data_IF_704025392585
#
_entry.id   IF_704025392585
#
_cell.length_a   1.000
_cell.length_b   1.000
_cell.length_c   1.000
_cell.angle_alpha   90.00
_cell.angle_beta   90.00
_cell.angle_gamma   90.00
#
_symmetry.space_group_name_H-M   'P 1'
#
loop_
_entity.id
_entity.type
_entity.pdbx_description
1 polymer ?
#
# COMPACT_ATOMS: atom_id res chain seq x y z
N UNK A 1 10.11 -49.00 27.83
CA UNK A 1 11.21 -48.90 26.61
C UNK A 1 10.66 -49.57 25.77
N UNK A 2 10.61 -48.83 24.80
CA UNK A 2 11.19 -49.55 22.83
C UNK A 2 9.93 -48.21 22.43
N UNK A 3 10.67 -47.59 21.24
CA UNK A 3 9.64 -46.58 20.54
C UNK A 3 10.13 -47.78 18.80
N UNK A 4 8.91 -47.75 17.85
CA UNK A 4 9.47 -48.04 16.80
C UNK A 4 7.84 -47.63 16.16
N UNK A 5 7.90 -45.94 15.47
CA UNK A 5 8.48 -45.68 14.20
C UNK A 5 7.87 -45.90 13.20
N UNK A 6 7.05 -45.72 11.83
CA UNK A 6 6.81 -45.65 10.79
C UNK A 6 5.40 -46.37 10.29
N UNK A 7 4.95 -45.72 9.43
CA UNK A 7 5.28 -45.71 7.98
C UNK A 7 4.07 -44.54 7.57
N UNK A 8 4.49 -42.86 7.15
CA UNK A 8 3.84 -42.60 5.91
C UNK A 8 3.55 -42.93 4.93
N UNK A 9 2.09 -42.76 4.72
CA UNK A 9 1.40 -43.19 3.62
C UNK A 9 1.30 -42.16 2.85
N UNK A 10 2.50 -42.12 2.17
CA UNK A 10 2.51 -40.55 0.38
C UNK A 10 1.33 -41.12 -0.33
N UNK A 11 0.32 -40.27 -0.29
CA UNK A 11 -1.05 -40.76 -1.13
C UNK A 11 -0.62 -40.03 -2.43
N UNK A 12 0.16 -40.17 -3.44
CA UNK A 12 0.48 -39.67 -4.70
C UNK A 12 -0.87 -40.56 -5.62
N UNK A 13 -1.80 -39.30 -5.85
CA UNK A 13 -2.88 -39.17 -6.60
C UNK A 13 -2.37 -38.33 -7.91
N UNK A 14 -2.12 -38.63 -8.86
CA UNK A 14 -1.70 -37.99 -10.31
C UNK A 14 -2.96 -37.44 -10.91
N UNK A 15 -3.02 -36.15 -11.43
CA UNK A 15 -3.80 -35.35 -12.54
C UNK A 15 -4.66 -36.24 -12.83
N UNK A 16 -5.93 -35.78 -12.84
CA UNK A 16 -7.31 -35.81 -14.17
C UNK A 16 -7.52 -34.38 -14.31
N UNK A 17 -6.89 -34.04 -15.23
CA UNK A 17 -7.30 -32.67 -15.56
C UNK A 17 -8.58 -32.21 -15.90
N UNK A 18 -9.35 -32.05 -14.87
CA UNK A 18 -10.39 -30.75 -14.73
C UNK A 18 -10.20 -29.53 -15.65
N UNK A 19 -10.61 -28.72 -16.77
CA UNK A 19 -10.37 -27.43 -17.46
C UNK A 19 -10.87 -26.52 -16.17
N UNK A 20 -9.93 -26.29 -15.25
CA UNK A 20 -9.50 -24.71 -14.38
C UNK A 20 -9.22 -23.52 -15.32
N UNK A 21 -10.45 -22.95 -15.71
CA UNK A 21 -9.81 -21.55 -16.02
C UNK A 21 -9.16 -20.91 -14.81
N UNK A 22 -7.96 -20.11 -15.11
CA UNK A 22 -7.48 -19.38 -13.93
C UNK A 22 -8.64 -18.34 -13.45
N UNK A 23 -9.15 -18.65 -12.63
CA UNK A 23 -10.35 -17.91 -11.76
C UNK A 23 -9.29 -16.66 -11.34
N UNK A 24 -9.73 -15.42 -12.78
CA UNK A 24 -8.61 -14.17 -12.80
C UNK A 24 -9.32 -13.84 -11.32
N UNK A 25 -8.60 -13.18 -10.12
CA UNK A 25 -8.64 -12.49 -9.44
C UNK A 25 -8.44 -11.13 -9.45
N UNK A 26 -8.05 -10.97 -10.51
CA UNK A 26 -7.45 -9.38 -11.28
C UNK A 26 -8.61 -8.37 -11.64
N UNK A 27 -9.67 -8.38 -11.28
CA UNK A 27 -10.90 -7.70 -12.14
C UNK A 27 -11.35 -6.47 -10.78
N UNK A 28 -10.74 -6.26 -9.97
CA UNK A 28 -11.46 -5.50 -8.84
C UNK A 28 -10.54 -4.51 -8.44
N UNK A 29 -9.30 -4.01 -8.79
CA UNK A 29 -8.26 -3.14 -8.50
C UNK A 29 -8.21 -1.84 -9.53
N UNK A 30 -8.65 -1.82 -10.55
CA UNK A 30 -7.95 -1.05 -12.13
C UNK A 30 -9.25 -0.53 -12.51
N UNK A 31 -10.40 -0.16 -11.83
CA UNK A 31 -11.66 0.38 -12.32
C UNK A 31 -11.86 1.94 -11.58
N UNK A 32 -11.31 2.14 -10.69
CA UNK A 32 -11.11 3.50 -10.34
C UNK A 32 -10.06 4.45 -10.87
N UNK A 33 -9.13 3.59 -11.07
CA UNK A 33 -7.86 4.46 -12.18
C UNK A 33 -8.78 4.99 -13.44
N UNK A 34 -9.15 3.82 -13.81
CA UNK A 34 -9.68 4.37 -15.38
C UNK A 34 -10.80 5.08 -15.10
N UNK A 35 -11.39 5.26 -14.22
CA UNK A 35 -12.17 6.21 -14.36
C UNK A 35 -12.12 8.01 -13.66
N UNK A 36 -10.49 8.19 -13.06
CA UNK A 36 -10.22 9.43 -12.47
C UNK A 36 -9.05 9.73 -14.03
N UNK A 37 -8.75 8.84 -14.70
CA UNK A 37 -8.29 8.82 -16.27
C UNK A 37 -8.85 9.57 -16.94
N UNK A 38 -10.14 9.01 -17.49
CA UNK A 38 -11.14 9.53 -18.21
C UNK A 38 -11.34 10.97 -17.65
N UNK A 39 -11.54 11.28 -16.61
CA UNK A 39 -12.24 12.76 -16.23
C UNK A 39 -11.47 13.81 -15.62
N UNK A 40 -9.91 13.00 -15.49
CA UNK A 40 -8.91 13.87 -16.13
C UNK A 40 -8.62 14.25 -17.78
N UNK A 41 -8.77 13.25 -18.78
CA UNK A 41 -8.66 13.45 -20.44
C UNK A 41 -9.81 14.66 -20.75
N UNK A 42 -10.99 14.21 -19.74
CA UNK A 42 -12.33 15.13 -20.31
C UNK A 42 -12.27 16.96 -19.83
N UNK A 43 -10.87 17.33 -18.49
CA UNK A 43 -10.37 18.32 -18.89
C UNK A 43 -9.71 19.03 -19.70
N UNK A 44 -9.64 20.64 -20.01
CA UNK A 44 -8.94 21.39 -20.72
C UNK A 44 -7.49 20.92 -20.54
N UNK A 45 -6.81 21.25 -22.10
CA UNK A 45 -5.47 20.91 -21.78
C UNK A 45 -4.56 22.01 -20.59
N UNK A 46 -5.13 23.05 -20.36
CA UNK A 46 -4.41 23.69 -19.08
C UNK A 46 -4.58 23.38 -17.68
N UNK A 47 -5.60 22.18 -17.89
CA UNK A 47 -6.34 22.01 -16.53
C UNK A 47 -5.56 20.34 -16.73
N UNK A 48 -5.66 19.99 -17.44
CA UNK A 48 -4.82 18.44 -17.21
C UNK A 48 -3.15 18.68 -17.17
N UNK A 49 -2.66 19.45 -17.46
CA UNK A 49 -1.35 19.98 -17.11
C UNK A 49 -1.04 20.37 -15.30
N UNK A 50 -1.85 20.83 -15.13
CA UNK A 50 -2.02 21.75 -13.77
C UNK A 50 -2.49 20.38 -12.65
N UNK A 51 -3.20 19.47 -13.18
CA UNK A 51 -3.97 18.29 -12.71
C UNK A 51 -2.60 17.11 -12.36
N UNK A 52 -1.74 17.08 -13.23
CA UNK A 52 -0.98 15.77 -13.37
C UNK A 52 0.24 16.89 -12.67
N UNK A 53 0.91 18.32 -12.86
CA UNK A 53 1.98 18.87 -11.44
C UNK A 53 1.40 18.25 -9.88
N UNK A 54 0.35 18.65 -9.67
CA UNK A 54 -0.41 18.63 -8.42
C UNK A 54 -0.39 17.08 -8.58
N UNK A 55 -0.77 16.00 -9.14
CA UNK A 55 -0.68 14.72 -8.33
C UNK A 55 0.46 14.12 -8.32
N UNK A 56 1.40 14.07 -9.39
CA UNK A 56 3.01 14.36 -9.36
C UNK A 56 3.72 14.49 -7.66
N UNK A 57 3.35 15.79 -7.26
CA UNK A 57 3.76 16.10 -6.15
C UNK A 57 3.03 15.26 -5.26
N UNK A 58 1.76 14.83 -4.99
CA UNK A 58 1.09 14.49 -4.35
C UNK A 58 1.58 12.92 -3.86
N UNK A 59 1.87 12.18 -5.29
CA UNK A 59 2.40 11.04 -5.26
C UNK A 59 4.07 10.96 -4.65
N UNK A 60 5.04 12.13 -5.05
CA UNK A 60 6.27 12.20 -4.39
C UNK A 60 6.32 12.23 -2.93
N UNK A 61 5.52 13.55 -2.21
CA UNK A 61 5.16 13.39 -0.83
C UNK A 61 4.95 12.05 -0.17
N UNK A 62 3.89 11.14 -1.10
CA UNK A 62 3.68 9.61 -0.11
C UNK A 62 4.55 9.57 -0.39
N UNK A 63 5.52 9.22 -1.32
CA UNK A 63 6.54 8.23 -1.59
C UNK A 63 7.28 8.93 -0.63
N UNK A 64 7.69 9.64 -0.17
CA UNK A 64 8.51 10.64 0.59
C UNK A 64 8.37 9.95 2.23
N UNK A 65 6.58 9.84 2.34
CA UNK A 65 6.40 9.64 4.03
C UNK A 65 6.53 7.97 3.73
N UNK A 66 5.98 7.23 2.61
CA UNK A 66 6.39 5.63 3.03
C UNK A 66 7.54 5.23 3.01
N UNK A 67 8.77 6.09 2.31
CA UNK A 67 10.18 5.94 2.50
C UNK A 67 10.91 5.95 4.23
N UNK A 68 10.02 7.03 4.52
CA UNK A 68 10.41 7.17 6.17
C UNK A 68 10.06 6.43 7.47
N UNK A 69 8.77 6.26 6.82
CA UNK A 69 8.34 4.73 7.67
C UNK A 69 8.58 3.66 7.59
N UNK A 70 9.63 3.15 6.28
CA UNK A 70 10.15 2.14 5.83
C UNK A 70 11.65 2.12 7.09
N UNK A 71 11.71 3.04 7.12
CA UNK A 71 13.32 3.47 7.81
C UNK A 71 12.95 3.59 8.90
N UNK A 72 12.03 3.99 9.44
CA UNK A 72 11.75 3.91 10.97
C UNK A 72 11.12 2.10 11.72
N UNK A 73 10.56 1.55 10.47
CA UNK A 73 10.53 0.41 10.86
C UNK A 73 11.57 -0.99 10.68
N UNK A 74 12.27 -0.53 10.07
CA UNK A 74 13.80 -0.75 10.16
C UNK A 74 14.60 -0.72 10.94
N UNK A 75 14.47 0.83 11.92
CA UNK A 75 15.25 0.84 12.99
C UNK A 75 14.73 0.11 14.43
N UNK A 76 13.20 0.03 13.79
CA UNK A 76 12.86 -0.76 15.07
C UNK A 76 12.85 -2.02 15.56
N UNK A 77 12.91 -2.63 14.26
CA UNK A 77 13.36 -3.87 13.99
C UNK A 77 15.71 -4.31 14.50
N UNK A 78 16.07 -3.81 14.05
CA UNK A 78 17.41 -3.15 14.23
C UNK A 78 17.45 -3.36 15.88
N UNK A 79 16.33 -2.64 16.57
CA UNK A 79 16.83 -2.04 17.84
C UNK A 79 16.20 -3.42 19.13
N UNK A 80 15.12 -4.24 18.45
CA UNK A 80 14.69 -5.22 18.56
C UNK A 80 16.13 -6.58 18.63
N UNK A 81 16.37 -6.66 17.66
CA UNK A 81 17.62 -7.73 17.48
C UNK A 81 18.47 -7.76 18.33
N UNK A 82 18.49 -6.49 19.22
CA UNK A 82 19.95 -6.12 20.02
C UNK A 82 19.62 -7.16 21.39
N UNK A 83 20.93 -7.38 21.94
CA UNK A 83 20.84 -8.44 23.19
C UNK A 83 19.78 -8.16 24.37
N UNK A 84 19.80 -6.59 24.53
CA UNK A 84 18.85 -6.23 25.84
C UNK A 84 17.99 -4.55 24.44
N UNK A 85 17.44 -4.66 24.08
CA UNK A 85 16.00 -4.00 23.64
C UNK A 85 16.06 -3.01 24.21
N UNK A 86 16.30 -1.54 23.53
CA UNK A 86 15.71 -0.35 24.03
C UNK A 86 14.16 -0.20 23.82
N UNK A 87 13.19 -0.50 24.86
CA UNK A 87 11.97 -0.38 24.87
C UNK A 87 11.71 1.04 24.59
N UNK A 88 12.16 2.14 25.74
CA UNK A 88 11.67 3.91 25.82
C UNK A 88 12.21 3.97 24.40
N UNK A 89 13.40 3.79 23.50
CA UNK A 89 13.40 3.90 22.01
C UNK A 89 12.28 3.85 20.80
N UNK A 90 12.11 2.42 21.51
CA UNK A 90 11.04 1.25 20.51
C UNK A 90 9.74 1.86 20.55
N UNK A 91 9.47 2.65 21.53
CA UNK A 91 8.27 3.64 21.91
C UNK A 91 8.27 5.24 20.95
N UNK A 92 9.43 5.43 21.48
CA UNK A 92 9.47 6.93 20.65
C UNK A 92 9.42 6.54 19.31
N UNK A 93 10.17 5.39 18.59
CA UNK A 93 10.06 5.32 17.24
C UNK A 93 8.46 4.88 16.64
N UNK A 94 7.92 4.05 16.94
CA UNK A 94 6.36 4.01 16.92
C UNK A 94 5.48 5.08 16.90
N UNK A 95 5.99 5.99 18.31
CA UNK A 95 4.97 7.36 18.28
C UNK A 95 5.45 8.13 16.60
N UNK A 96 6.68 7.88 16.59
CA UNK A 96 7.26 8.98 15.19
C UNK A 96 6.57 8.51 14.19
N UNK A 97 6.77 6.70 13.88
CA UNK A 97 5.53 6.22 12.81
C UNK A 97 4.35 6.58 12.65
N UNK A 98 3.34 6.71 14.05
CA UNK A 98 2.51 7.19 14.12
C UNK A 98 1.75 8.36 13.62
N UNK A 99 2.63 9.31 13.65
CA UNK A 99 2.84 10.46 13.11
C UNK A 99 2.89 10.80 11.75
N UNK A 100 3.60 10.04 11.04
CA UNK A 100 4.21 9.93 9.66
C UNK A 100 3.17 9.76 9.06
N UNK A 101 2.32 8.44 9.26
CA UNK A 101 1.10 7.73 9.09
C UNK A 101 -0.46 9.10 8.81
N UNK A 102 -0.25 9.51 9.61
CA UNK A 102 -1.05 10.56 9.93
C UNK A 102 -1.24 12.10 9.22
N UNK A 103 0.01 12.04 8.83
CA UNK A 103 0.75 13.22 8.08
C UNK A 103 0.34 12.75 6.79
N UNK A 104 0.54 11.01 6.41
CA UNK A 104 0.36 10.88 4.73
C UNK A 104 -0.63 10.96 4.50
N UNK A 105 -1.97 10.83 5.57
CA UNK A 105 -3.49 10.53 5.35
C UNK A 105 -3.98 12.22 5.41
N UNK A 106 -3.67 13.03 5.98
CA UNK A 106 -3.78 14.03 6.01
C UNK A 106 -3.76 15.10 4.66
N UNK A 107 -2.04 14.75 4.34
CA UNK A 107 -1.69 15.69 2.65
C UNK A 107 -2.38 14.69 1.90
N UNK A 108 -3.16 13.41 1.91
CA UNK A 108 -3.49 12.76 0.65
C UNK A 108 -4.93 13.27 0.66
N UNK A 109 -5.68 13.46 1.94
CA UNK A 109 -7.17 14.11 1.94
C UNK A 109 -6.76 15.87 1.37
N UNK A 110 -5.74 16.80 1.29
CA UNK A 110 -5.79 17.74 1.05
C UNK A 110 -5.67 17.83 -0.60
N UNK A 111 -4.98 17.00 -1.02
CA UNK A 111 -5.02 16.45 -2.24
C UNK A 111 -6.21 16.47 -3.03
N UNK A 112 -6.70 15.38 -2.74
CA UNK A 112 -8.45 14.98 -3.16
C UNK A 112 -9.15 16.02 -2.54
N UNK A 113 -9.33 16.82 -1.85
CA UNK A 113 -10.02 18.08 -1.89
C UNK A 113 -9.94 19.21 -3.03
N UNK A 114 -8.49 19.63 -3.05
CA UNK A 114 -8.06 20.57 -3.97
C UNK A 114 -8.44 19.76 -5.49
N UNK A 115 -7.88 18.48 -5.95
CA UNK A 115 -8.68 17.90 -6.56
C UNK A 115 -9.91 17.94 -7.33
N UNK A 116 -10.87 17.99 -6.21
CA UNK A 116 -12.12 18.22 -6.36
C UNK A 116 -12.66 19.57 -6.31
N UNK A 117 -12.47 20.51 -5.78
CA UNK A 117 -12.62 22.19 -5.59
C UNK A 117 -12.24 22.73 -7.01
N UNK A 118 -10.92 22.19 -7.65
CA UNK A 118 -10.19 22.48 -8.64
C UNK A 118 -10.59 22.42 -9.88
N UNK A 119 -11.32 20.65 -9.98
CA UNK A 119 -11.29 20.03 -11.32
C UNK A 119 -12.60 19.53 -11.51
N UNK A 120 -13.54 19.42 -10.16
CA UNK A 120 -14.40 18.56 -10.28
C UNK A 120 -14.48 17.06 -10.12
N UNK A 121 -13.06 16.55 -9.46
CA UNK A 121 -12.88 15.46 -9.99
C UNK A 121 -12.91 14.36 -8.14
N UNK A 122 -14.01 14.00 -8.08
CA UNK A 122 -14.24 13.14 -7.24
C UNK A 122 -12.96 11.76 -7.04
N UNK A 123 -11.83 11.85 -6.27
CA UNK A 123 -11.04 10.63 -5.84
C UNK A 123 -11.80 9.78 -4.69
N UNK A 124 -11.61 8.56 -4.90
CA UNK A 124 -12.52 7.88 -4.07
C UNK A 124 -10.50 7.53 -2.88
N UNK A 125 -11.58 7.16 -1.93
CA UNK A 125 -10.44 6.62 -0.74
C UNK A 125 -10.48 5.38 -1.06
N UNK A 126 -9.53 4.53 -1.26
CA UNK A 126 -8.88 2.98 -0.91
C UNK A 126 -8.79 3.14 0.58
N UNK A 127 -9.82 2.68 1.16
CA UNK A 127 -9.59 2.20 2.46
C UNK A 127 -9.22 0.58 2.70
#
# INVERSE_FOLDING_TARGET
MKKIIGILAIIISTTAFSKNQPVNYSVHKNAGKSQIAKKVSDLKPGQQRQYKVMHERAMDNKKKHKMAIKEIDNQIQKERRNKKPNIKKIKKLNAKKSRLQDDQERSMLKFKLEVKDKFGIKIASSI
#
